data_IF_058561310534
#
_entry.id   IF_058561310534
#
_cell.length_a   1.000
_cell.length_b   1.000
_cell.length_c   1.000
_cell.angle_alpha   90.00
_cell.angle_beta   90.00
_cell.angle_gamma   90.00
#
_symmetry.space_group_name_H-M   'P 1'
#
loop_
_entity.id
_entity.type
_entity.pdbx_description
1 polymer ?
#
# COMPACT_ATOMS: atom_id res chain seq x y z
N UNK A 1 38.86 41.56 8.30
CA UNK A 1 37.30 41.96 7.78
C UNK A 1 37.13 42.02 6.17
N UNK A 2 36.30 41.36 5.75
CA UNK A 2 34.85 41.14 6.33
C UNK A 2 34.22 39.75 5.76
N UNK A 3 33.16 39.68 7.12
CA UNK A 3 32.38 38.40 6.91
C UNK A 3 31.49 38.77 6.02
N UNK A 4 31.09 37.39 5.27
CA UNK A 4 29.49 37.32 4.75
C UNK A 4 28.82 36.60 5.00
N UNK A 5 27.84 36.71 6.04
CA UNK A 5 26.50 36.04 6.32
C UNK A 5 26.04 36.37 5.17
N UNK A 6 24.87 35.56 4.91
CA UNK A 6 23.73 35.70 3.90
C UNK A 6 22.64 34.41 4.41
N UNK A 7 22.13 34.54 5.84
CA UNK A 7 21.24 33.55 5.72
C UNK A 7 19.51 34.80 4.79
N UNK A 8 18.74 33.06 4.82
CA UNK A 8 17.38 33.02 4.57
C UNK A 8 17.36 33.02 2.94
N UNK A 9 16.80 32.48 2.29
CA UNK A 9 15.37 32.73 1.60
C UNK A 9 14.70 31.48 2.02
N UNK A 10 13.25 31.53 2.79
CA UNK A 10 12.45 30.27 2.70
C UNK A 10 11.75 30.15 1.81
N UNK A 11 12.05 28.29 1.81
CA UNK A 11 11.34 27.55 0.77
C UNK A 11 10.15 27.03 1.57
N UNK A 12 9.04 27.27 1.75
CA UNK A 12 8.07 26.60 1.79
C UNK A 12 7.69 25.55 1.46
N UNK A 13 8.32 23.89 1.72
CA UNK A 13 7.15 23.04 0.70
C UNK A 13 6.60 22.39 2.70
N UNK A 14 5.53 23.07 2.05
CA UNK A 14 3.97 22.19 2.46
C UNK A 14 3.71 21.18 1.61
N UNK A 15 3.88 20.22 2.42
CA UNK A 15 3.15 18.54 1.82
C UNK A 15 4.36 17.34 1.07
N UNK A 16 5.24 17.09 1.68
CA UNK A 16 6.07 16.13 1.13
C UNK A 16 5.90 15.29 2.45
N UNK A 17 5.07 14.32 2.95
CA UNK A 17 5.19 12.87 4.05
C UNK A 17 4.29 12.58 4.29
N UNK A 18 3.42 11.25 3.51
CA UNK A 18 3.04 10.73 3.94
C UNK A 18 3.10 9.11 3.47
N UNK A 19 4.64 8.85 2.95
CA UNK A 19 5.70 7.49 2.37
C UNK A 19 7.06 7.33 2.80
N UNK A 20 7.14 8.30 3.13
CA UNK A 20 8.90 7.79 3.71
C UNK A 20 8.69 6.56 4.48
N UNK A 21 8.44 5.50 4.02
CA UNK A 21 9.03 4.76 4.91
C UNK A 21 10.73 4.66 4.86
N UNK A 22 11.51 5.34 6.11
CA UNK A 22 12.49 6.06 6.45
C UNK A 22 13.54 4.76 5.73
N UNK A 23 14.74 5.48 5.67
CA UNK A 23 15.60 3.81 5.68
C UNK A 23 16.48 3.94 7.02
N UNK A 24 15.67 3.75 8.30
CA UNK A 24 16.28 3.10 8.87
C UNK A 24 17.06 1.79 8.88
N UNK A 25 17.55 1.17 9.51
CA UNK A 25 18.39 -0.56 9.63
C UNK A 25 17.02 -0.71 10.69
N UNK A 26 15.93 -1.01 10.52
CA UNK A 26 15.37 -1.86 11.62
C UNK A 26 15.87 -2.59 12.07
N UNK A 27 16.24 -2.47 13.79
CA UNK A 27 16.74 -3.23 14.80
C UNK A 27 15.54 -4.10 15.10
N UNK A 28 15.49 -5.16 14.66
CA UNK A 28 14.42 -6.37 14.27
C UNK A 28 14.46 -7.70 15.88
N UNK A 29 15.22 -6.81 16.76
CA UNK A 29 15.40 -7.19 17.98
C UNK A 29 14.95 -6.19 19.00
N UNK A 30 13.83 -5.91 18.88
CA UNK A 30 12.90 -4.98 19.86
C UNK A 30 12.79 -5.48 20.93
N UNK A 31 12.51 -4.88 22.05
CA UNK A 31 11.81 -5.65 23.80
C UNK A 31 10.63 -5.78 23.24
N UNK A 32 9.82 -5.52 22.46
CA UNK A 32 8.13 -5.48 22.17
C UNK A 32 8.32 -6.62 21.29
N UNK A 33 8.94 -6.86 20.11
CA UNK A 33 9.10 -8.32 19.56
C UNK A 33 9.50 -9.45 20.51
N UNK A 34 10.34 -9.06 21.37
CA UNK A 34 10.37 -10.35 22.08
C UNK A 34 9.89 -11.13 22.97
N UNK A 35 8.89 -9.71 23.75
CA UNK A 35 7.47 -10.22 24.42
C UNK A 35 6.69 -11.07 23.60
N UNK A 36 6.58 -10.17 22.11
CA UNK A 36 5.26 -10.64 21.49
C UNK A 36 5.45 -12.65 21.61
N UNK A 37 6.79 -12.69 21.30
CA UNK A 37 7.54 -14.17 20.75
C UNK A 37 7.18 -15.02 22.56
N UNK A 38 7.30 -14.55 23.76
CA UNK A 38 6.77 -15.30 24.77
C UNK A 38 5.66 -15.44 24.74
N UNK A 39 5.07 -14.44 24.46
CA UNK A 39 3.77 -14.59 24.22
C UNK A 39 2.71 -15.74 23.12
N UNK A 40 3.15 -15.75 21.97
CA UNK A 40 3.07 -16.59 21.31
C UNK A 40 3.51 -17.91 21.55
N UNK A 41 4.82 -18.44 22.10
CA UNK A 41 5.66 -19.71 22.41
C UNK A 41 4.99 -19.97 23.45
N UNK A 42 4.07 -19.82 24.07
CA UNK A 42 2.99 -19.74 25.75
C UNK A 42 1.59 -20.20 24.85
N UNK A 43 1.33 -19.07 24.00
CA UNK A 43 0.10 -19.88 23.21
C UNK A 43 0.29 -20.96 22.36
N UNK A 44 1.20 -20.77 21.49
CA UNK A 44 1.06 -22.44 20.77
C UNK A 44 2.27 -23.79 21.78
N UNK A 45 2.28 -23.54 22.67
CA UNK A 45 3.16 -24.61 23.33
C UNK A 45 4.51 -25.21 22.84
N UNK A 46 5.41 -24.11 21.43
CA UNK A 46 5.67 -24.05 20.57
C UNK A 46 7.20 -23.02 20.93
N UNK A 47 8.06 -23.47 20.05
CA UNK A 47 9.10 -22.22 19.82
C UNK A 47 8.72 -21.90 18.67
N UNK A 48 8.48 -20.47 18.84
CA UNK A 48 7.77 -19.30 17.61
C UNK A 48 9.22 -18.46 17.07
N UNK A 49 9.33 -19.20 15.88
CA UNK A 49 10.32 -18.01 14.95
C UNK A 49 9.78 -16.92 14.30
N UNK A 50 9.78 -15.72 14.39
CA UNK A 50 9.28 -14.57 13.71
C UNK A 50 10.18 -14.74 12.71
N UNK A 51 9.26 -14.34 11.18
CA UNK A 51 9.85 -13.89 9.94
C UNK A 51 9.38 -12.89 9.22
N UNK A 52 9.67 -11.59 9.76
CA UNK A 52 9.32 -10.16 8.65
C UNK A 52 9.67 -10.34 7.49
N UNK A 53 8.98 -10.01 6.58
CA UNK A 53 9.26 -9.65 5.24
C UNK A 53 9.41 -8.21 4.84
N UNK A 54 9.96 -7.49 4.59
CA UNK A 54 9.81 -5.82 4.20
C UNK A 54 9.85 -5.66 2.82
N UNK A 55 8.12 -4.87 2.81
CA UNK A 55 7.54 -4.78 1.32
C UNK A 55 7.88 -3.63 1.27
N UNK A 56 8.90 -3.16 -0.03
CA UNK A 56 9.27 -2.14 -0.77
C UNK A 56 8.06 -1.22 -1.41
N UNK A 57 7.14 -1.72 -1.61
CA UNK A 57 5.63 -0.71 -2.38
C UNK A 57 4.79 -1.30 -1.63
N UNK A 58 3.20 -1.07 -1.40
CA UNK A 58 2.26 -1.42 -0.85
C UNK A 58 1.30 -1.97 -2.04
N UNK A 59 1.40 -1.46 -3.83
CA UNK A 59 1.06 -2.53 -4.99
C UNK A 59 1.48 -3.75 -4.90
N UNK A 60 2.56 -4.60 -3.27
CA UNK A 60 2.67 -5.73 -4.04
C UNK A 60 1.85 -6.69 -2.63
N UNK A 61 1.12 -6.17 -2.15
CA UNK A 61 0.18 -7.11 -1.13
C UNK A 61 -1.31 -6.37 -1.28
N UNK A 62 -2.09 -7.13 -1.69
CA UNK A 62 -3.58 -6.26 -1.61
C UNK A 62 -4.03 -6.45 -0.29
N UNK A 63 -3.76 -6.87 0.58
CA UNK A 63 -4.26 -6.45 1.77
C UNK A 63 -3.91 -5.32 2.93
N UNK A 64 -2.43 -4.99 2.64
CA UNK A 64 -1.78 -4.16 3.12
C UNK A 64 -2.46 -2.71 2.16
N UNK A 65 -2.71 -2.37 1.02
CA UNK A 65 -3.03 -1.48 0.08
C UNK A 65 -4.40 -1.81 0.62
N UNK A 66 -5.22 -2.74 1.01
CA UNK A 66 -6.44 -2.23 1.00
C UNK A 66 -6.41 -1.37 2.80
N UNK A 67 -5.75 -1.94 3.63
CA UNK A 67 -5.83 -1.53 5.07
C UNK A 67 -5.38 -0.15 5.00
N UNK A 68 -4.23 0.04 3.90
CA UNK A 68 -3.93 1.62 4.02
C UNK A 68 -4.96 2.54 2.93
N UNK A 69 -6.03 1.86 2.33
CA UNK A 69 -6.69 2.76 2.19
C UNK A 69 -7.90 3.45 2.64
N UNK A 70 -7.88 1.84 3.85
CA UNK A 70 -9.05 1.89 4.55
C UNK A 70 -8.83 2.97 6.30
N UNK A 71 -7.36 2.65 6.64
CA UNK A 71 -7.10 3.88 7.77
C UNK A 71 -7.05 5.36 6.65
N UNK A 72 -6.63 5.44 5.69
CA UNK A 72 -6.54 6.71 5.07
C UNK A 72 -8.48 7.63 4.93
N UNK A 73 -9.33 6.26 4.70
CA UNK A 73 -10.51 6.53 4.63
C UNK A 73 -11.57 7.64 5.88
N UNK A 74 -10.45 7.80 7.26
CA UNK A 74 -10.58 8.36 8.22
C UNK A 74 -10.58 9.74 7.44
N UNK A 75 -9.61 10.17 7.16
CA UNK A 75 -8.63 11.74 7.05
C UNK A 75 -9.36 12.47 5.11
N UNK A 76 -9.22 11.46 4.29
CA UNK A 76 -10.06 11.74 2.99
C UNK A 76 -10.83 11.66 2.74
N UNK A 77 -11.20 12.07 1.63
CA UNK A 77 -12.67 11.51 0.86
C UNK A 77 -12.27 10.39 -0.22
N UNK A 78 -12.82 9.55 -0.44
CA UNK A 78 -12.12 8.53 -1.49
C UNK A 78 -11.72 8.84 -2.80
N UNK A 79 -12.17 10.04 -3.47
CA UNK A 79 -11.66 10.25 -4.93
C UNK A 79 -10.11 11.08 -4.64
N UNK A 80 -9.98 11.27 -3.46
CA UNK A 80 -8.79 11.90 -3.19
C UNK A 80 -7.52 10.84 -2.87
N UNK A 81 -8.24 9.98 -2.43
CA UNK A 81 -7.47 8.49 -1.78
C UNK A 81 -6.75 8.12 -3.15
N UNK A 82 -7.87 7.87 -4.09
CA UNK A 82 -8.06 7.12 -5.62
C UNK A 82 -6.77 8.28 -6.38
N UNK A 83 -7.03 9.43 -6.09
CA UNK A 83 -6.44 10.53 -7.16
C UNK A 83 -4.94 10.09 -6.78
N UNK A 84 -4.61 10.20 -5.40
CA UNK A 84 -2.99 9.97 -4.53
C UNK A 84 -2.60 8.70 -5.11
N UNK A 85 -3.39 7.57 -5.02
CA UNK A 85 -3.05 6.51 -5.16
C UNK A 85 -2.44 6.11 -6.81
N UNK A 86 -3.06 6.42 -7.43
CA UNK A 86 -3.00 6.28 -9.18
C UNK A 86 -2.07 7.25 -9.60
N UNK A 87 -1.62 8.47 -8.70
CA UNK A 87 -0.41 9.46 -9.18
C UNK A 87 0.80 8.36 -8.89
N UNK A 88 0.55 7.31 -7.89
CA UNK A 88 2.29 6.96 -7.88
C UNK A 88 2.00 5.94 -8.01
N UNK A 89 1.00 5.25 -8.50
CA UNK A 89 0.55 3.59 -9.50
C UNK A 89 1.32 3.78 -10.56
N UNK A 90 2.31 2.48 -11.15
CA UNK A 90 3.20 2.62 -11.72
C UNK A 90 2.47 1.09 -12.33
N UNK A 91 1.47 1.52 -13.27
CA UNK A 91 0.79 0.45 -14.22
C UNK A 91 1.36 0.36 -15.24
N UNK A 92 1.58 -0.78 -16.08
CA UNK A 92 1.96 -1.47 -16.90
C UNK A 92 2.77 -0.77 -17.69
N UNK A 93 3.90 -0.94 -16.53
CA UNK A 93 5.30 -0.53 -17.17
C UNK A 93 6.07 -1.22 -18.30
N UNK A 94 6.31 -0.80 -19.76
CA UNK A 94 7.07 -1.18 -20.54
C UNK A 94 8.51 -1.60 -20.32
N UNK A 95 8.54 -3.20 -20.01
CA UNK A 95 9.94 -3.37 -19.95
C UNK A 95 10.85 -2.97 -21.04
N UNK A 96 11.70 -1.74 -21.05
CA UNK A 96 12.24 -2.14 -22.46
C UNK A 96 13.64 -3.63 -21.85
N UNK A 97 13.10 -4.35 -22.85
CA UNK A 97 13.88 -6.16 -23.31
C UNK A 97 15.03 -5.49 -23.90
N UNK A 98 15.89 -4.97 -23.14
CA UNK A 98 17.69 -4.47 -23.72
C UNK A 98 18.40 -6.62 -22.72
N UNK A 99 18.26 -6.89 -24.50
CA UNK A 99 19.00 -8.25 -24.30
C UNK A 99 19.67 -8.98 -23.85
N UNK A 100 20.21 -8.31 -22.54
CA UNK A 100 21.84 -8.43 -21.83
C UNK A 100 21.80 -9.02 -20.53
N UNK A 101 21.63 -10.28 -20.62
CA UNK A 101 22.22 -11.32 -19.45
C UNK A 101 21.14 -11.30 -18.43
N UNK A 102 21.04 -12.45 -18.26
CA UNK A 102 20.57 -13.20 -17.02
C UNK A 102 20.75 -12.52 -15.98
N UNK A 103 19.74 -12.59 -15.06
CA UNK A 103 19.36 -12.99 -13.24
C UNK A 103 17.95 -13.71 -13.73
N UNK A 104 17.93 -15.14 -13.86
CA UNK A 104 16.91 -15.60 -14.07
C UNK A 104 16.82 -16.41 -12.55
N UNK A 105 16.66 -15.67 -12.01
CA UNK A 105 16.31 -16.94 -10.30
C UNK A 105 15.27 -16.09 -9.98
N UNK A 106 14.70 -15.22 -10.43
CA UNK A 106 13.41 -14.09 -9.87
C UNK A 106 12.58 -13.89 -10.63
N UNK A 107 11.35 -14.64 -10.44
CA UNK A 107 10.44 -13.99 -11.61
C UNK A 107 9.64 -12.67 -11.31
N UNK A 108 10.10 -11.75 -11.85
CA UNK A 108 9.70 -10.29 -11.76
C UNK A 108 8.15 -9.91 -12.02
N UNK A 109 7.63 -9.57 -10.90
CA UNK A 109 6.07 -9.23 -11.16
C UNK A 109 6.21 -7.63 -11.75
N UNK A 110 5.12 -7.13 -12.57
CA UNK A 110 5.00 -6.02 -13.10
C UNK A 110 3.67 -5.63 -12.71
N UNK A 111 2.87 -4.51 -12.04
CA UNK A 111 1.86 -4.25 -11.33
C UNK A 111 0.73 -4.12 -13.10
N UNK A 112 -0.20 -4.46 -13.37
CA UNK A 112 -0.96 -4.82 -14.83
C UNK A 112 -2.22 -4.26 -14.28
N UNK A 113 -2.93 -3.87 -12.92
CA UNK A 113 -3.91 -3.35 -12.58
C UNK A 113 -4.55 -3.14 -11.08
N UNK A 114 -5.07 -2.29 -10.91
CA UNK A 114 -5.51 -2.35 -9.52
C UNK A 114 -6.98 -1.82 -9.75
N UNK A 115 -7.97 -2.59 -8.72
CA UNK A 115 -9.47 -2.26 -8.30
C UNK A 115 -9.50 -2.14 -7.27
N UNK A 116 -10.39 -1.15 -6.81
CA UNK A 116 -10.53 -0.56 -5.40
C UNK A 116 -12.58 -0.75 -5.38
N UNK A 117 -13.05 -1.24 -4.38
CA UNK A 117 -14.50 -1.05 -4.02
C UNK A 117 -14.31 -0.76 -2.66
N UNK A 118 -15.38 0.70 -2.25
CA UNK A 118 -15.61 1.14 -0.84
C UNK A 118 -16.96 0.94 -1.20
N UNK A 119 -17.05 0.19 -0.20
CA UNK A 119 -18.95 -0.21 0.56
C UNK A 119 -18.95 0.49 2.15
N UNK A 120 -20.31 1.00 2.26
CA UNK A 120 -20.25 2.01 3.16
C UNK A 120 -19.96 3.19 3.05
N UNK A 121 -20.03 3.92 4.18
CA UNK A 121 -19.94 5.30 4.52
C UNK A 121 -18.66 5.57 5.17
N UNK A 122 -17.68 6.42 4.46
CA UNK A 122 -16.67 7.40 5.20
C UNK A 122 -17.12 8.53 6.29
N UNK A 123 -16.60 8.90 7.20
CA UNK A 123 -17.03 10.12 7.89
C UNK A 123 -16.43 11.76 7.25
N UNK A 124 -16.03 11.39 6.15
CA UNK A 124 -15.59 12.48 5.18
C UNK A 124 -16.62 13.00 4.03
N UNK A 125 -17.86 11.81 4.02
CA UNK A 125 -19.09 12.27 2.80
C UNK A 125 -20.38 12.82 3.65
N UNK A 126 -20.90 13.72 2.97
CA UNK A 126 -22.00 14.27 3.07
C UNK A 126 -22.96 13.28 3.28
N UNK A 127 -24.31 13.55 3.79
CA UNK A 127 -25.35 12.61 4.40
C UNK A 127 -26.31 12.89 3.13
N UNK A 128 -26.08 12.48 2.00
CA UNK A 128 -26.50 12.26 0.90
C UNK A 128 -27.23 10.67 0.61
N UNK A 129 -28.20 10.33 0.31
CA UNK A 129 -28.64 9.08 -0.26
C UNK A 129 -28.28 8.61 -1.27
N UNK A 130 -27.95 7.31 -1.68
CA UNK A 130 -28.65 6.58 -3.21
C UNK A 130 -26.89 5.81 -3.64
N UNK A 131 -26.03 6.04 -3.29
CA UNK A 131 -24.42 5.65 -3.24
C UNK A 131 -23.97 4.88 -2.57
N UNK A 132 -24.18 3.66 -2.40
CA UNK A 132 -24.08 2.80 -1.21
C UNK A 132 -22.08 1.73 -1.17
N UNK A 133 -21.65 1.90 -2.52
CA UNK A 133 -20.42 1.48 -3.39
C UNK A 133 -19.74 2.26 -4.06
N UNK A 134 -18.78 3.10 -4.14
CA UNK A 134 -17.80 3.39 -4.72
C UNK A 134 -16.81 2.55 -5.32
N UNK A 135 -16.79 2.60 -6.76
CA UNK A 135 -15.66 1.52 -7.66
C UNK A 135 -14.91 2.53 -8.32
N UNK A 136 -13.71 1.67 -8.52
CA UNK A 136 -12.61 2.60 -9.16
C UNK A 136 -11.60 1.22 -9.90
N UNK A 137 -11.42 1.64 -10.96
CA UNK A 137 -9.99 0.31 -11.67
C UNK A 137 -9.58 1.11 -12.86
N UNK A 138 -8.33 0.78 -12.62
CA UNK A 138 -6.90 1.34 -13.54
C UNK A 138 -6.18 -0.06 -14.07
N UNK A 139 -5.98 -0.07 -15.27
CA UNK A 139 -5.37 -1.13 -16.02
C UNK A 139 -5.80 -2.86 -16.61
N UNK A 140 -5.38 -3.57 -16.22
CA UNK A 140 -5.92 -4.98 -17.06
C UNK A 140 -6.06 -6.20 -15.86
N UNK A 141 -7.73 -6.37 -16.07
CA UNK A 141 -7.72 -7.86 -15.02
C UNK A 141 -7.73 -9.36 -16.18
N UNK A 142 -6.92 -9.68 -17.16
CA UNK A 142 -7.19 -10.63 -17.79
C UNK A 142 -6.71 -11.72 -17.26
N UNK A 143 -7.41 -13.19 -17.70
CA UNK A 143 -7.64 -14.42 -17.08
C UNK A 143 -6.76 -15.25 -17.86
N UNK A 144 -5.44 -15.61 -16.78
CA UNK A 144 -4.25 -16.14 -17.81
C UNK A 144 -3.57 -16.40 -17.15
N UNK A 145 -2.66 -17.57 -17.88
CA UNK A 145 -1.53 -18.26 -16.74
C UNK A 145 -0.38 -17.14 -16.29
N UNK A 146 -0.08 -16.23 -17.32
CA UNK A 146 0.95 -14.60 -17.00
C UNK A 146 0.61 -13.95 -15.71
N UNK A 147 -0.72 -14.27 -15.80
CA UNK A 147 -1.17 -12.85 -14.65
C UNK A 147 -1.50 -13.41 -13.25
N UNK A 148 -1.30 -12.91 -11.84
CA UNK A 148 -1.40 -13.36 -11.22
C UNK A 148 -2.03 -12.03 -10.16
N UNK A 149 -3.56 -12.48 -10.07
CA UNK A 149 -4.40 -11.76 -9.13
C UNK A 149 -4.74 -11.96 -7.95
N UNK A 150 -4.68 -11.28 -7.07
CA UNK A 150 -4.77 -11.01 -5.46
C UNK A 150 -5.62 -9.92 -5.27
N UNK A 151 -6.44 -10.55 -4.05
CA UNK A 151 -7.43 -9.63 -3.80
C UNK A 151 -7.89 -9.88 -2.00
N UNK A 152 -8.13 -9.10 -1.36
CA UNK A 152 -8.31 -9.11 -0.30
C UNK A 152 -9.20 -7.50 0.13
N UNK A 153 -10.41 -7.64 1.55
CA UNK A 153 -10.87 -7.07 2.06
C UNK A 153 -10.63 -6.61 3.45
N UNK A 154 -10.45 -5.11 3.62
CA UNK A 154 -10.36 -4.79 4.97
C UNK A 154 -12.04 -3.80 5.12
N UNK A 155 -12.51 -3.98 6.13
CA UNK A 155 -13.55 -4.16 7.01
C UNK A 155 -13.24 -2.81 8.70
N UNK A 156 -13.84 -1.80 8.69
CA UNK A 156 -13.94 -0.98 9.90
C UNK A 156 -14.82 -0.37 10.22
N UNK A 157 -15.00 -0.23 11.52
CA UNK A 157 -15.78 1.23 11.72
C UNK A 157 -15.50 2.29 12.19
N UNK A 158 -16.66 3.33 11.50
CA UNK A 158 -16.75 4.90 12.03
C UNK A 158 -17.62 5.30 12.81
N UNK A 159 -17.91 6.40 12.96
CA UNK A 159 -19.11 7.10 13.74
C UNK A 159 -20.02 7.48 12.52
N UNK A 160 -20.27 7.11 11.75
CA UNK A 160 -21.17 6.68 10.59
C UNK A 160 -21.88 5.04 10.22
N UNK A 161 -20.93 4.74 11.00
CA UNK A 161 -21.43 3.02 10.46
C UNK A 161 -20.36 1.85 10.09
N UNK A 162 -20.44 0.97 9.43
CA UNK A 162 -19.38 0.00 9.17
C UNK A 162 -19.16 0.59 8.05
N UNK A 163 -17.88 0.26 6.70
CA UNK A 163 -17.25 0.57 5.89
C UNK A 163 -16.39 -0.41 5.88
N UNK A 164 -15.82 -0.96 4.73
CA UNK A 164 -14.92 -2.12 3.82
C UNK A 164 -14.21 -1.55 2.48
N UNK A 165 -13.46 -1.56 2.54
CA UNK A 165 -12.51 -1.31 1.06
C UNK A 165 -12.41 -2.80 1.11
N UNK A 166 -12.52 -3.42 -0.65
CA UNK A 166 -12.09 -4.43 -1.33
C UNK A 166 -11.06 -4.29 -2.42
N UNK A 167 -9.99 -4.91 -2.43
CA UNK A 167 -8.87 -4.83 -3.44
C UNK A 167 -9.00 -5.79 -4.31
N UNK A 168 -8.74 -5.69 -5.23
CA UNK A 168 -8.01 -6.84 -6.32
C UNK A 168 -6.69 -5.75 -7.24
N UNK A 169 -5.86 -6.28 -6.94
CA UNK A 169 -4.24 -6.52 -7.64
C UNK A 169 -3.94 -6.92 -8.68
N UNK A 170 -3.81 -7.21 -9.87
CA UNK A 170 -3.39 -8.34 -11.32
C UNK A 170 -1.47 -7.48 -11.04
N UNK A 171 -1.25 -8.70 -11.30
CA UNK A 171 0.39 -8.56 -11.86
C UNK A 171 0.73 -9.42 -13.15
N UNK A 172 1.42 -9.07 -13.89
CA UNK A 172 1.73 -9.63 -14.95
C UNK A 172 3.36 -10.65 -14.40
N UNK A 173 3.80 -12.05 -14.86
CA UNK A 173 4.77 -11.99 -14.76
C UNK A 173 5.49 -12.09 -16.06
N UNK A 174 6.65 -11.73 -16.18
CA UNK A 174 7.49 -11.45 -16.95
C UNK A 174 8.58 -12.70 -16.79
N UNK A 175 8.96 -13.63 -17.75
CA UNK A 175 10.09 -13.81 -17.98
C UNK A 175 10.87 -13.59 -18.93
#
# INVERSE_FOLDING_TARGET
MKLMNTATTVKNHHSTSLFNLGTDKFLFNSIRTQKLLVVLSKLFGKNVKLQLVRLYNPFKDSKILAQLIGLNGKDYKFYKIEDMLFSRAVINKKLNRNNNLIDFTQMATILNGIKIRLAGRLTTQNIVPKNTVAFVERGGFAKGYNNLNDCSTFTTKNKLGTYSVKVWLSHKVTN
#
